data_IF_687330487120
#
_entry.id   IF_687330487120
#
_cell.length_a   1.000
_cell.length_b   1.000
_cell.length_c   1.000
_cell.angle_alpha   90.00
_cell.angle_beta   90.00
_cell.angle_gamma   90.00
#
_symmetry.space_group_name_H-M   'P 1'
#
loop_
_entity.id
_entity.type
_entity.pdbx_description
1 polymer ?
#
# COMPACT_ATOMS: atom_id res chain seq x y z
N UNK A 1 1.49 -4.73 -9.28
CA UNK A 1 0.96 -5.65 -8.24
C UNK A 1 -0.52 -5.82 -7.70
N UNK A 2 -2.12 -4.88 -7.82
CA UNK A 2 -2.90 -5.25 -8.16
C UNK A 2 -3.29 -6.09 -8.76
N UNK A 3 -3.06 -6.56 -10.44
CA UNK A 3 -3.49 -7.54 -10.78
C UNK A 3 -3.79 -8.96 -10.41
N UNK A 4 -3.27 -9.25 -9.24
CA UNK A 4 -3.61 -10.61 -8.98
C UNK A 4 -4.70 -10.90 -8.27
N UNK A 5 -5.51 -10.04 -8.31
CA UNK A 5 -7.19 -10.35 -8.12
C UNK A 5 -7.80 -10.29 -9.07
N UNK A 6 -6.71 -10.30 -10.73
CA UNK A 6 -7.36 -11.06 -11.91
C UNK A 6 -7.08 -12.35 -12.05
N UNK A 7 -5.81 -12.88 -11.04
CA UNK A 7 -5.50 -14.27 -11.55
C UNK A 7 -6.53 -15.48 -11.09
N UNK A 8 -6.54 -16.46 -11.94
CA UNK A 8 -7.43 -17.07 -12.04
C UNK A 8 -7.68 -18.08 -11.01
N UNK A 9 -6.45 -18.62 -10.02
CA UNK A 9 -5.91 -19.70 -9.05
C UNK A 9 -6.44 -18.36 -7.74
N UNK A 10 -5.70 -16.95 -7.74
CA UNK A 10 -6.22 -16.66 -6.79
C UNK A 10 -8.33 -16.93 -6.76
N UNK A 11 -8.62 -16.26 -7.94
CA UNK A 11 -10.19 -16.17 -7.83
C UNK A 11 -10.74 -16.95 -7.26
N UNK A 12 -10.55 -18.52 -8.03
CA UNK A 12 -10.98 -19.86 -7.39
C UNK A 12 -10.77 -19.77 -5.71
N UNK A 13 -9.67 -19.49 -5.48
CA UNK A 13 -9.43 -19.95 -4.02
C UNK A 13 -10.44 -19.05 -3.42
N UNK A 14 -10.68 -17.82 -3.71
CA UNK A 14 -11.63 -16.83 -2.86
C UNK A 14 -13.50 -16.81 -3.33
N UNK A 15 -13.05 -18.06 -4.23
CA UNK A 15 -15.02 -18.40 -4.48
C UNK A 15 -14.98 -20.05 -3.84
N UNK A 16 -13.76 -20.73 -2.79
CA UNK A 16 -14.04 -22.07 -2.29
C UNK A 16 -14.93 -22.02 -1.38
N UNK A 17 -15.95 -23.07 -1.35
CA UNK A 17 -17.12 -22.84 -0.31
C UNK A 17 -17.89 -21.67 -0.41
N UNK A 18 -17.49 -20.45 -1.46
CA UNK A 18 -18.97 -19.32 -1.17
C UNK A 18 -18.79 -18.77 -2.98
N UNK A 19 -19.55 -19.49 -3.76
CA UNK A 19 -19.08 -19.07 -5.41
C UNK A 19 -19.88 -17.85 -5.87
N UNK A 20 -20.62 -16.98 -5.06
CA UNK A 20 -21.14 -15.98 -5.16
C UNK A 20 -20.30 -14.97 -4.30
N UNK A 21 -19.06 -15.01 -3.90
CA UNK A 21 -17.72 -14.40 -3.15
C UNK A 21 -18.11 -13.19 -4.19
N UNK A 22 -18.38 -11.64 -3.35
CA UNK A 22 -17.37 -10.63 -4.27
C UNK A 22 -15.91 -10.63 -4.17
N UNK A 23 -15.40 -10.29 -5.71
CA UNK A 23 -13.65 -10.11 -5.45
C UNK A 23 -14.19 -9.00 -6.40
N UNK A 24 -13.26 -7.82 -5.19
CA UNK A 24 -13.07 -6.21 -6.30
C UNK A 24 -11.86 -6.34 -7.32
N UNK A 25 -12.61 -5.14 -8.30
CA UNK A 25 -11.08 -5.03 -9.63
C UNK A 25 -10.28 -4.46 -8.74
N UNK A 26 -9.26 -4.46 -9.67
CA UNK A 26 -7.68 -4.43 -9.28
C UNK A 26 -8.12 -2.54 -9.35
N UNK A 27 -8.67 -1.86 -9.76
CA UNK A 27 -9.36 -0.54 -9.70
C UNK A 27 -9.67 -0.03 -8.46
N UNK A 28 -10.35 -0.80 -7.64
CA UNK A 28 -11.31 -1.01 -6.98
C UNK A 28 -10.24 -1.05 -5.84
N UNK A 29 -9.58 -2.10 -5.55
CA UNK A 29 -8.35 -2.12 -4.65
C UNK A 29 -7.19 -1.13 -4.78
N UNK A 30 -7.02 -0.54 -5.56
CA UNK A 30 -6.06 0.88 -5.94
C UNK A 30 -6.75 1.94 -5.38
N UNK A 31 -8.03 2.18 -5.94
CA UNK A 31 -9.06 3.62 -5.17
C UNK A 31 -8.81 3.39 -3.99
N UNK A 32 -9.61 2.39 -3.14
CA UNK A 32 -9.36 1.93 -1.35
C UNK A 32 -8.33 2.20 -1.09
N UNK A 33 -6.86 1.62 -1.19
CA UNK A 33 -5.54 1.49 -0.64
C UNK A 33 -5.16 3.34 -1.02
N UNK A 34 -5.77 4.21 -2.14
CA UNK A 34 -4.89 5.35 -2.40
C UNK A 34 -5.79 6.62 -1.69
N UNK A 35 -7.33 5.76 -0.72
CA UNK A 35 -8.04 6.78 -0.20
C UNK A 35 -7.54 6.40 1.59
N UNK A 36 -7.17 5.02 1.69
CA UNK A 36 -6.43 4.50 3.00
C UNK A 36 -5.32 5.11 2.98
N UNK A 37 -4.56 5.36 2.43
CA UNK A 37 -2.76 6.28 2.54
C UNK A 37 -3.29 7.21 2.64
N UNK A 38 -3.93 8.32 1.94
CA UNK A 38 -4.51 9.79 2.48
C UNK A 38 -5.12 10.02 3.53
N UNK A 39 -5.85 9.10 4.49
CA UNK A 39 -6.72 8.76 5.29
C UNK A 39 -5.42 9.20 6.20
N UNK A 40 -4.64 8.11 6.23
CA UNK A 40 -3.51 7.61 7.33
C UNK A 40 -2.57 8.53 7.35
N UNK A 41 -2.00 9.15 6.23
CA UNK A 41 -1.19 10.00 6.37
C UNK A 41 -1.42 11.65 6.80
N UNK A 42 -3.21 11.86 6.92
CA UNK A 42 -3.76 13.15 7.38
C UNK A 42 -3.52 12.80 8.73
N UNK A 43 -4.12 11.34 9.40
CA UNK A 43 -3.78 11.40 10.90
C UNK A 43 -2.37 11.30 11.35
N UNK A 44 -1.27 10.44 10.82
CA UNK A 44 0.07 10.90 11.25
C UNK A 44 0.56 12.23 11.16
N UNK A 45 0.26 12.83 9.66
CA UNK A 45 0.83 14.84 10.16
C UNK A 45 0.16 15.48 11.10
N UNK A 46 -0.86 15.28 11.66
CA UNK A 46 -1.61 15.53 12.87
C UNK A 46 -0.37 15.26 14.44
N UNK A 47 -0.36 13.77 14.10
CA UNK A 47 0.44 13.53 15.84
C UNK A 47 1.66 13.85 15.16
N UNK A 48 2.28 13.90 14.07
CA UNK A 48 3.75 14.16 14.20
C UNK A 48 3.88 15.73 14.65
N UNK A 49 2.89 16.90 14.32
CA UNK A 49 2.81 18.10 14.14
C UNK A 49 2.55 18.55 15.51
N UNK A 50 1.67 17.53 16.12
CA UNK A 50 1.08 18.21 17.64
C UNK A 50 2.61 17.30 18.73
N UNK A 51 3.63 16.71 18.36
CA UNK A 51 4.97 16.64 18.53
C UNK A 51 5.80 17.46 19.20
N UNK A 52 6.05 17.65 20.75
CA UNK A 52 6.42 19.23 21.35
C UNK A 52 8.15 18.68 21.34
N UNK A 53 8.80 17.41 20.51
CA UNK A 53 10.28 17.33 20.52
C UNK A 53 10.72 17.25 19.00
N UNK A 54 11.77 16.70 18.85
CA UNK A 54 13.01 16.01 17.91
C UNK A 54 12.25 14.88 17.45
N UNK A 55 11.76 14.98 15.86
CA UNK A 55 11.98 13.44 15.71
C UNK A 55 13.23 13.13 14.27
N UNK A 56 14.04 11.99 15.20
CA UNK A 56 14.79 11.27 14.47
C UNK A 56 14.57 10.61 13.30
N UNK A 57 15.36 11.28 12.52
CA UNK A 57 14.79 10.77 10.56
C UNK A 57 16.41 10.11 10.26
N UNK A 58 15.91 9.07 9.88
CA UNK A 58 16.99 8.11 9.28
C UNK A 58 16.62 7.64 7.34
N UNK A 59 17.88 8.47 6.55
CA UNK A 59 17.94 8.11 5.68
C UNK A 59 18.60 7.02 5.15
N UNK A 60 17.59 5.80 4.41
CA UNK A 60 18.90 5.14 3.85
C UNK A 60 18.89 5.13 2.25
N UNK A 61 20.50 5.10 1.45
CA UNK A 61 20.99 5.35 0.23
C UNK A 61 21.02 3.67 -0.10
N UNK A 62 20.29 3.63 -1.65
CA UNK A 62 21.27 2.66 -2.20
C UNK A 62 20.91 2.60 -3.78
N UNK A 63 21.80 1.88 -4.36
CA UNK A 63 21.61 2.01 -5.86
C UNK A 63 21.66 0.27 -6.11
N UNK A 64 20.35 0.47 -6.96
CA UNK A 64 19.83 -1.08 -7.26
C UNK A 64 20.63 -1.24 -8.74
N UNK A 65 20.88 -2.94 -8.84
CA UNK A 65 21.26 -3.57 -9.60
C UNK A 65 21.04 -2.96 -11.36
N UNK A 66 19.83 -2.42 -11.12
CA UNK A 66 19.44 -1.68 -12.32
C UNK A 66 19.95 -0.41 -12.66
N UNK A 67 21.22 -0.03 -12.04
CA UNK A 67 21.51 1.30 -11.94
C UNK A 67 21.05 2.72 -11.46
N UNK A 68 19.92 2.23 -10.81
CA UNK A 68 18.93 3.64 -10.41
C UNK A 68 19.32 3.77 -8.83
N UNK A 69 19.82 4.79 -8.60
CA UNK A 69 19.98 5.14 -7.23
C UNK A 69 18.35 5.38 -6.00
N UNK A 70 18.28 5.02 -5.06
CA UNK A 70 17.17 4.85 -4.47
C UNK A 70 17.34 5.62 -3.13
N UNK A 71 16.28 6.07 -2.40
CA UNK A 71 16.49 6.93 -0.75
C UNK A 71 15.06 6.58 -0.48
N UNK A 72 15.05 6.06 0.98
CA UNK A 72 14.20 5.88 1.76
C UNK A 72 14.01 6.95 2.84
N UNK A 73 13.10 7.23 3.60
CA UNK A 73 13.27 8.26 4.66
C UNK A 73 12.00 7.29 5.29
#
# INVERSE_FOLDING_TARGET
>A
PFCVVQDHGYRWLQKEGRPDQYVPSKETILRDIKNLFEKTKEKIATELQDYDGKIPIAIDCWTSPNHCAWMSI
#
